data_IF_100304462646
#
_entry.id   IF_100304462646
#
_cell.length_a   1.000
_cell.length_b   1.000
_cell.length_c   1.000
_cell.angle_alpha   90.00
_cell.angle_beta   90.00
_cell.angle_gamma   90.00
#
_symmetry.space_group_name_H-M   'P 1'
#
loop_
_entity.id
_entity.type
_entity.pdbx_description
1 polymer ?
#
# COMPACT_ATOMS: atom_id res chain seq x y z
N UNK A 1 22.88 -15.05 29.20
CA UNK A 1 23.04 -14.79 28.43
C UNK A 1 21.35 -13.77 28.34
N UNK A 2 21.27 -12.45 27.33
CA UNK A 2 20.66 -11.62 27.48
C UNK A 2 19.20 -12.30 26.84
N UNK A 3 18.11 -11.86 27.44
CA UNK A 3 16.96 -12.20 27.62
C UNK A 3 16.45 -11.60 26.03
N UNK A 4 16.10 -12.11 24.94
CA UNK A 4 15.33 -11.30 24.09
C UNK A 4 13.85 -11.44 24.01
N UNK A 5 13.11 -9.76 24.44
CA UNK A 5 11.67 -10.18 24.13
C UNK A 5 11.42 -9.95 23.07
N UNK A 6 10.16 -10.61 22.41
CA UNK A 6 9.49 -10.47 21.12
C UNK A 6 8.30 -10.55 21.26
N UNK A 7 7.92 -9.08 21.06
CA UNK A 7 6.29 -8.83 21.35
C UNK A 7 5.38 -8.65 20.12
N UNK A 8 4.88 -9.31 19.66
CA UNK A 8 4.13 -9.24 18.03
C UNK A 8 2.45 -8.66 18.31
N UNK A 9 2.60 -7.35 17.61
CA UNK A 9 1.36 -6.86 17.75
C UNK A 9 0.49 -7.22 17.05
N UNK A 10 -0.84 -7.96 17.14
CA UNK A 10 -2.05 -8.52 16.36
C UNK A 10 -3.55 -7.53 16.33
N UNK A 11 -4.22 -7.71 15.42
CA UNK A 11 -5.19 -6.65 15.28
C UNK A 11 -6.58 -7.95 14.90
N UNK A 12 -6.82 -8.63 15.67
CA UNK A 12 -7.62 -9.40 15.72
C UNK A 12 -7.85 -10.65 17.02
N UNK A 13 -8.70 -11.34 17.27
CA UNK A 13 -8.90 -12.26 18.32
C UNK A 13 -8.34 -13.68 17.51
N UNK A 14 -8.73 -13.80 16.25
CA UNK A 14 -8.43 -14.83 15.28
C UNK A 14 -6.80 -14.68 15.16
N UNK A 15 -6.05 -13.30 14.69
CA UNK A 15 -4.80 -13.44 14.84
C UNK A 15 -4.01 -13.64 16.23
N UNK A 16 -4.65 -13.31 17.08
CA UNK A 16 -3.72 -13.67 18.86
C UNK A 16 -3.96 -14.66 19.34
N UNK A 17 -5.11 -16.00 18.31
CA UNK A 17 -5.02 -17.06 19.08
C UNK A 17 -3.87 -17.82 17.89
N UNK A 18 -3.91 -17.25 16.51
CA UNK A 18 -2.54 -18.10 15.67
C UNK A 18 -1.21 -17.57 16.40
N UNK A 19 -1.29 -16.20 16.97
CA UNK A 19 0.28 -15.73 17.70
C UNK A 19 0.75 -16.86 18.59
N UNK A 20 -0.32 -17.07 19.93
CA UNK A 20 -0.41 -17.76 20.56
C UNK A 20 0.23 -19.15 20.36
N UNK A 21 -0.29 -19.60 18.92
CA UNK A 21 0.03 -20.93 18.30
C UNK A 21 1.16 -20.66 18.05
N UNK A 22 1.58 -20.10 17.46
CA UNK A 22 3.10 -19.41 16.82
C UNK A 22 4.21 -19.32 17.94
N UNK A 23 3.52 -19.11 19.60
CA UNK A 23 4.99 -18.81 20.20
C UNK A 23 5.59 -20.20 20.66
N UNK A 24 4.63 -21.41 20.59
CA UNK A 24 5.87 -22.60 20.76
C UNK A 24 6.65 -22.91 19.43
N UNK A 25 5.99 -22.65 18.27
CA UNK A 25 7.13 -22.55 17.05
C UNK A 25 8.29 -22.00 17.35
N UNK A 26 8.03 -20.35 17.78
CA UNK A 26 9.00 -19.78 18.21
C UNK A 26 10.22 -20.32 19.24
N UNK A 27 9.54 -20.63 20.07
CA UNK A 27 10.57 -21.33 21.31
C UNK A 27 11.46 -22.28 20.70
N UNK A 28 10.77 -23.07 19.73
CA UNK A 28 11.64 -24.41 19.19
C UNK A 28 12.42 -23.78 18.35
N UNK A 29 12.42 -23.11 17.88
CA UNK A 29 13.13 -22.27 17.13
C UNK A 29 14.25 -21.55 17.24
N UNK A 30 13.82 -20.98 18.51
CA UNK A 30 15.03 -20.00 19.52
C UNK A 30 15.84 -20.91 19.93
N UNK A 31 15.35 -22.26 20.84
CA UNK A 31 16.34 -23.42 21.52
C UNK A 31 17.11 -23.82 19.88
N UNK A 32 17.15 -24.27 18.72
CA UNK A 32 18.29 -24.95 17.87
C UNK A 32 19.13 -23.50 17.70
N UNK A 33 18.90 -22.21 17.69
CA UNK A 33 19.69 -20.70 17.46
C UNK A 33 20.28 -20.67 18.48
N UNK A 34 20.44 -21.24 19.71
CA UNK A 34 20.74 -20.97 21.24
C UNK A 34 20.67 -19.50 21.24
N UNK A 35 19.01 -19.30 20.90
CA UNK A 35 18.22 -17.95 21.59
C UNK A 35 17.67 -17.92 22.83
N UNK A 36 17.90 -17.16 23.62
CA UNK A 36 17.04 -16.99 24.96
C UNK A 36 15.89 -15.76 24.98
N UNK A 37 14.71 -16.34 24.04
CA UNK A 37 13.79 -15.43 23.48
C UNK A 37 12.60 -15.67 24.57
N UNK A 38 11.96 -14.73 24.98
CA UNK A 38 10.15 -14.17 25.78
C UNK A 38 9.84 -13.86 24.76
N UNK A 39 8.56 -14.44 24.05
CA UNK A 39 7.57 -14.08 23.17
C UNK A 39 6.31 -14.14 23.83
N UNK A 40 5.92 -13.09 23.13
CA UNK A 40 4.22 -12.82 23.44
C UNK A 40 3.77 -11.97 22.61
N UNK A 41 2.41 -12.29 22.62
CA UNK A 41 1.09 -11.07 21.72
C UNK A 41 0.66 -10.23 22.43
N UNK A 42 0.39 -9.06 21.40
CA UNK A 42 -0.07 -7.71 22.37
C UNK A 42 -1.24 -7.22 20.88
N UNK A 43 -2.31 -7.27 21.69
CA UNK A 43 -3.80 -6.60 21.51
C UNK A 43 -3.44 -5.18 20.59
N UNK A 44 -3.80 -4.77 19.74
CA UNK A 44 -4.24 -3.61 18.65
C UNK A 44 -5.07 -3.71 18.13
N UNK A 45 -5.81 -2.13 18.62
CA UNK A 45 -6.92 -1.66 17.97
C UNK A 45 -7.22 -1.81 16.72
N UNK A 46 -6.20 -0.99 15.85
CA UNK A 46 -5.43 -1.16 14.58
C UNK A 46 -4.24 -0.75 14.20
N UNK A 47 -3.81 -1.06 12.86
CA UNK A 47 -2.81 -1.15 12.87
C UNK A 47 -1.49 0.30 13.30
N UNK A 48 -2.29 1.64 13.21
CA UNK A 48 -1.21 2.57 13.78
C UNK A 48 -1.67 2.51 15.26
N UNK A 49 -2.04 2.12 15.84
CA UNK A 49 -2.16 1.38 17.45
C UNK A 49 -0.96 0.85 17.57
N UNK A 50 -0.58 -0.67 17.00
CA UNK A 50 0.06 -1.43 16.84
C UNK A 50 1.43 -0.51 16.65
N UNK A 51 1.45 0.37 15.44
CA UNK A 51 2.76 1.19 15.27
C UNK A 51 2.81 2.16 16.68
N UNK A 52 2.05 3.10 16.95
CA UNK A 52 2.09 3.90 18.49
C UNK A 52 2.94 2.60 19.42
N UNK A 53 2.13 1.34 19.88
CA UNK A 53 2.86 0.80 20.36
C UNK A 53 4.60 0.22 20.37
N UNK A 54 4.57 0.08 19.18
CA UNK A 54 6.23 -0.60 19.13
C UNK A 54 6.83 0.47 19.39
N UNK A 55 6.37 1.80 18.36
CA UNK A 55 7.09 3.45 18.87
C UNK A 55 7.72 3.35 20.28
N UNK A 56 6.92 3.56 21.30
CA UNK A 56 6.77 3.13 22.79
C UNK A 56 7.31 2.33 23.18
N UNK A 57 7.72 1.45 22.74
CA UNK A 57 8.14 -0.11 23.21
C UNK A 57 7.47 -0.80 24.01
N UNK A 58 6.05 -0.68 23.90
CA UNK A 58 5.36 -1.82 24.18
C UNK A 58 4.97 -2.99 23.55
N UNK A 59 4.94 -2.80 22.42
CA UNK A 59 5.25 -3.83 21.32
C UNK A 59 6.01 -3.90 20.37
N UNK A 60 7.08 -5.25 19.50
CA UNK A 60 8.17 -4.93 19.45
C UNK A 60 8.22 -5.28 17.46
N UNK A 61 7.25 -5.44 17.32
CA UNK A 61 6.80 -6.72 15.67
C UNK A 61 5.23 -6.26 15.06
N UNK A 62 5.06 -6.02 13.97
CA UNK A 62 4.04 -5.98 13.08
C UNK A 62 4.40 -5.90 11.79
N UNK A 63 3.05 -6.68 11.30
CA UNK A 63 3.02 -7.26 9.83
C UNK A 63 2.40 -6.20 9.10
N UNK A 64 2.69 -5.25 8.22
CA UNK A 64 2.34 -4.28 7.27
C UNK A 64 1.86 -4.46 6.20
N UNK A 65 0.78 -3.96 5.23
CA UNK A 65 0.65 -3.50 4.13
C UNK A 65 1.65 -2.56 3.36
N UNK A 66 2.02 -2.22 1.77
CA UNK A 66 2.81 -1.39 1.48
C UNK A 66 1.82 0.03 1.84
N UNK A 67 0.73 0.39 2.30
CA UNK A 67 -0.63 1.09 2.16
C UNK A 67 0.48 1.85 4.06
N UNK A 68 0.25 0.54 4.83
CA UNK A 68 0.72 1.41 6.22
C UNK A 68 1.91 1.46 6.58
N UNK A 69 3.10 0.65 5.35
CA UNK A 69 4.39 0.57 5.72
C UNK A 69 5.07 2.35 5.82
N UNK A 70 4.54 3.48 4.91
CA UNK A 70 5.06 4.79 4.76
C UNK A 70 4.42 5.31 5.82
N UNK A 71 3.31 5.25 6.46
CA UNK A 71 3.26 5.77 7.80
C UNK A 71 4.17 5.36 9.04
N UNK A 72 3.78 3.75 8.62
CA UNK A 72 4.62 3.31 9.91
C UNK A 72 6.51 4.00 10.08
N UNK A 73 6.77 4.37 8.68
CA UNK A 73 8.28 4.46 8.61
C UNK A 73 8.32 5.97 9.00
N UNK A 74 7.36 7.04 7.88
CA UNK A 74 7.72 8.60 8.74
C UNK A 74 6.92 8.63 9.77
N UNK A 75 5.88 8.70 10.13
CA UNK A 75 5.19 8.86 11.46
C UNK A 75 5.97 8.34 12.91
N UNK A 76 6.07 7.07 12.61
CA UNK A 76 6.37 6.42 13.99
C UNK A 76 7.86 5.74 13.90
N UNK A 77 8.75 6.22 13.10
CA UNK A 77 9.81 5.64 12.63
C UNK A 77 10.32 3.74 13.08
N UNK A 78 9.34 3.50 12.43
CA UNK A 78 9.47 1.99 12.10
C UNK A 78 10.40 1.78 10.82
N UNK A 79 11.02 0.44 11.32
CA UNK A 79 11.74 -0.03 9.50
C UNK A 79 11.37 -0.85 9.05
N UNK A 80 11.11 -1.81 8.18
CA UNK A 80 11.21 -3.26 7.99
C UNK A 80 12.42 -4.36 7.92
N UNK A 81 12.18 -5.55 7.89
CA UNK A 81 13.23 -6.10 8.65
C UNK A 81 13.43 -7.27 7.75
N UNK A 82 11.57 -7.73 7.57
CA UNK A 82 11.14 -9.31 6.66
C UNK A 82 10.68 -8.74 5.64
N UNK A 83 10.34 -9.47 4.77
CA UNK A 83 8.99 -9.39 3.52
C UNK A 83 8.92 -10.79 3.60
N UNK A 84 7.47 -10.58 3.03
CA UNK A 84 6.70 -11.87 2.66
C UNK A 84 6.83 -11.93 1.32
N UNK A 85 7.63 -12.86 0.64
CA UNK A 85 7.82 -13.47 -0.98
C UNK A 85 6.50 -14.41 -0.89
N UNK A 86 5.75 -13.91 -2.04
CA UNK A 86 4.65 -14.66 -3.10
C UNK A 86 5.32 -15.66 -3.60
N UNK A 87 6.08 -15.45 -4.40
CA UNK A 87 6.58 -15.91 -5.67
C UNK A 87 8.08 -16.67 -5.83
N UNK A 88 8.43 -17.72 -5.75
CA UNK A 88 9.27 -18.14 -6.34
C UNK A 88 9.44 -17.86 -7.60
N UNK A 89 9.48 -16.93 -8.15
CA UNK A 89 9.49 -16.29 -9.67
C UNK A 89 10.77 -15.68 -9.46
N UNK A 90 12.08 -15.84 -10.53
CA UNK A 90 13.24 -15.34 -11.27
C UNK A 90 12.54 -14.01 -11.30
N UNK A 91 13.46 -13.17 -10.84
CA UNK A 91 13.01 -11.48 -11.18
C UNK A 91 12.04 -10.71 -10.90
N UNK A 92 11.25 -11.27 -9.41
CA UNK A 92 10.56 -10.63 -8.44
C UNK A 92 11.62 -11.05 -7.16
N UNK A 93 12.64 -11.11 -6.93
CA UNK A 93 13.23 -11.47 -6.01
C UNK A 93 13.36 -10.27 -5.22
N UNK A 94 13.33 -10.57 -3.61
CA UNK A 94 13.08 -9.40 -2.72
C UNK A 94 11.46 -8.90 -2.73
N UNK A 95 11.06 -9.93 -2.49
CA UNK A 95 9.54 -9.74 -1.51
C UNK A 95 8.90 -8.36 -2.16
N UNK A 96 8.56 -8.92 -3.48
CA UNK A 96 7.49 -7.50 -4.49
C UNK A 96 6.58 -8.28 -5.32
N UNK A 97 5.66 -7.60 -5.46
CA UNK A 97 4.37 -8.18 -6.78
C UNK A 97 4.12 -7.06 -7.98
N UNK A 98 3.57 -7.22 -8.61
CA UNK A 98 2.85 -6.48 -10.08
C UNK A 98 1.63 -6.38 -9.29
N UNK A 99 1.09 -4.87 -9.66
CA UNK A 99 0.17 -4.09 -9.38
C UNK A 99 -0.55 -4.45 -10.66
N UNK A 100 -1.45 -4.80 -11.33
CA UNK A 100 -2.46 -5.11 -12.59
C UNK A 100 -3.77 -4.06 -12.41
N UNK A 101 -3.98 -3.99 -13.86
CA UNK A 101 -5.85 -3.86 -13.90
C UNK A 101 -5.92 -4.76 -15.11
N UNK A 102 -7.31 -5.80 -14.53
CA UNK A 102 -8.06 -6.73 -15.14
C UNK A 102 -8.87 -6.49 -16.12
N UNK A 103 -9.03 -6.74 -16.98
CA UNK A 103 -10.59 -6.88 -17.67
C UNK A 103 -11.19 -7.91 -18.15
N UNK A 104 -12.37 -8.12 -18.97
CA UNK A 104 -12.79 -9.28 -19.41
C UNK A 104 -12.20 -8.77 -21.03
N UNK A 105 -11.74 -9.73 -21.66
CA UNK A 105 -11.43 -9.65 -23.14
C UNK A 105 -12.58 -9.27 -24.21
N UNK A 106 -13.68 -9.52 -23.52
CA UNK A 106 -15.23 -9.13 -24.40
C UNK A 106 -15.62 -7.98 -24.44
N UNK A 107 -14.82 -7.27 -23.70
CA UNK A 107 -15.19 -5.80 -23.36
C UNK A 107 -14.13 -4.39 -23.79
N UNK A 108 -13.71 -4.77 -25.69
CA UNK A 108 -12.28 -4.44 -26.07
C UNK A 108 -12.40 -2.93 -26.22
N UNK A 109 -12.99 -2.17 -25.68
CA UNK A 109 -13.36 -0.36 -25.84
C UNK A 109 -12.74 0.11 -24.19
N UNK A 110 -12.80 -0.65 -23.39
CA UNK A 110 -11.76 -0.22 -22.33
C UNK A 110 -10.57 -0.22 -22.47
N UNK A 111 -9.60 1.22 -22.41
CA UNK A 111 -8.31 1.05 -22.28
C UNK A 111 -7.77 2.05 -20.60
N UNK A 112 -6.54 1.65 -20.46
CA UNK A 112 -6.22 2.39 -19.06
C UNK A 112 -6.77 4.00 -19.13
N UNK A 113 -6.57 4.51 -20.23
CA UNK A 113 -6.87 5.96 -20.44
C UNK A 113 -8.29 6.17 -20.47
N UNK A 114 -9.13 4.93 -20.78
CA UNK A 114 -10.50 4.83 -20.75
C UNK A 114 -11.41 4.85 -19.30
N UNK A 115 -11.10 5.05 -18.96
CA UNK A 115 -11.56 3.81 -17.30
C UNK A 115 -12.69 5.23 -16.75
N UNK A 116 -12.85 6.34 -16.93
CA UNK A 116 -13.75 7.70 -16.58
C UNK A 116 -15.00 7.36 -16.84
N UNK A 117 -16.20 7.18 -16.29
CA UNK A 117 -17.10 6.52 -16.27
C UNK A 117 -17.47 4.93 -16.07
N UNK A 118 -16.40 4.37 -15.73
CA UNK A 118 -16.66 2.61 -16.22
C UNK A 118 -16.80 2.22 -14.30
N UNK A 119 -17.24 1.45 -14.35
CA UNK A 119 -17.78 0.36 -12.86
C UNK A 119 -16.17 -0.32 -12.55
N UNK A 120 -15.72 0.07 -11.53
CA UNK A 120 -14.51 -0.36 -10.62
C UNK A 120 -14.44 -1.63 -9.73
N UNK A 121 -13.65 -2.63 -9.40
CA UNK A 121 -13.49 -3.29 -8.25
C UNK A 121 -12.15 -3.54 -7.41
N UNK A 122 -12.39 -3.15 -6.22
CA UNK A 122 -11.01 -2.76 -5.83
C UNK A 122 -10.42 -3.24 -4.47
N UNK A 123 -9.62 -4.13 -4.43
CA UNK A 123 -9.21 -4.86 -3.08
C UNK A 123 -9.71 -4.61 -1.44
N UNK A 124 -9.66 -3.40 -1.50
CA UNK A 124 -10.14 -2.46 -0.03
C UNK A 124 -9.62 -1.14 -0.36
N UNK A 125 -10.49 -0.53 0.26
CA UNK A 125 -9.55 1.06 0.97
C UNK A 125 -8.39 1.43 1.02
N UNK A 126 -7.66 2.01 0.78
CA UNK A 126 -6.16 2.21 1.19
C UNK A 126 -4.43 1.24 0.69
N UNK A 127 -5.38 -0.03 0.59
CA UNK A 127 -4.55 -1.25 0.07
C UNK A 127 -3.91 -0.79 -1.32
N UNK A 128 -2.52 -1.41 -1.28
CA UNK A 128 -1.59 -1.03 -2.44
C UNK A 128 -1.92 -1.13 -3.62
N UNK A 129 -2.04 -2.29 -4.26
CA UNK A 129 -2.66 -2.68 -5.65
C UNK A 129 -4.13 -2.62 -5.78
N UNK A 130 -4.89 -2.68 -4.98
CA UNK A 130 -6.14 -2.31 -4.97
C UNK A 130 -6.64 -0.69 -5.14
N UNK A 131 -6.13 -0.21 -4.93
CA UNK A 131 -6.29 1.13 -4.18
C UNK A 131 -4.94 2.44 -4.87
N UNK A 132 -4.03 2.56 -3.72
CA UNK A 132 -3.29 3.10 -3.86
C UNK A 132 -2.51 3.31 -5.05
N UNK A 133 -2.22 2.02 -5.65
CA UNK A 133 -1.39 2.50 -6.94
C UNK A 133 -2.60 2.83 -8.37
N UNK A 134 -3.18 2.04 -8.64
CA UNK A 134 -4.50 2.36 -9.57
C UNK A 134 -5.04 3.99 -9.20
N UNK A 135 -5.32 4.32 -8.18
CA UNK A 135 -6.01 6.02 -8.11
C UNK A 135 -4.45 6.33 -8.12
N UNK A 136 -3.65 6.72 -7.36
CA UNK A 136 -2.37 7.71 -7.62
C UNK A 136 -2.02 7.74 -8.87
N UNK A 137 -1.69 6.56 -9.17
CA UNK A 137 -1.29 6.62 -10.97
C UNK A 137 -2.42 7.30 -11.59
N UNK A 138 -3.84 7.31 -11.58
CA UNK A 138 -4.43 8.10 -12.25
C UNK A 138 -4.30 9.41 -12.07
N UNK A 139 -4.07 10.10 -10.99
CA UNK A 139 -3.59 11.22 -10.47
C UNK A 139 -2.37 12.23 -11.21
N UNK A 140 -1.09 10.95 -11.28
CA UNK A 140 -0.20 11.32 -11.55
C UNK A 140 -0.19 11.71 -13.24
N UNK A 141 -0.87 10.56 -13.79
CA UNK A 141 -0.84 10.74 -15.22
C UNK A 141 -2.02 11.84 -15.72
N UNK A 142 -2.63 12.64 -14.41
CA UNK A 142 -3.80 13.18 -14.89
C UNK A 142 -4.97 12.90 -15.61
N UNK A 143 -5.11 11.61 -15.28
CA UNK A 143 -6.05 11.15 -16.22
C UNK A 143 -7.38 11.29 -15.09
N UNK A 144 -7.29 11.59 -14.12
CA UNK A 144 -8.30 11.56 -13.10
C UNK A 144 -7.86 12.68 -12.44
N UNK A 145 -9.30 13.95 -11.81
CA UNK A 145 -8.63 15.39 -11.33
C UNK A 145 -8.64 15.15 -9.60
N UNK A 146 -7.58 15.62 -8.77
CA UNK A 146 -7.66 15.72 -7.53
C UNK A 146 -8.95 16.50 -7.24
N UNK A 147 -9.51 16.36 -6.04
CA UNK A 147 -11.04 16.88 -5.79
C UNK A 147 -10.49 17.84 -4.79
N UNK A 148 -11.04 19.08 -4.54
CA UNK A 148 -10.31 20.40 -4.10
C UNK A 148 -10.81 20.18 -2.47
N UNK A 149 -11.38 18.70 -1.85
CA UNK A 149 -11.51 18.29 -0.60
C UNK A 149 -9.79 17.73 -0.44
N UNK A 150 -8.97 17.73 -1.45
CA UNK A 150 -8.27 16.78 -1.25
C UNK A 150 -8.44 15.32 -0.76
N UNK A 151 -9.29 14.81 -1.51
CA UNK A 151 -9.62 13.29 -0.52
C UNK A 151 -9.95 12.56 -1.92
N UNK A 152 -9.00 11.97 -1.93
CA UNK A 152 -9.04 10.77 -3.36
C UNK A 152 -9.83 9.65 -3.46
N UNK A 153 -10.58 9.80 -2.63
CA UNK A 153 -11.98 8.84 -2.04
C UNK A 153 -12.64 9.94 -3.27
N UNK A 154 -13.27 10.87 -2.52
CA UNK A 154 -13.71 11.68 -3.58
C UNK A 154 -13.59 12.05 -5.12
N UNK A 155 -12.25 12.30 -5.40
CA UNK A 155 -11.96 12.54 -6.93
C UNK A 155 -12.32 11.18 -7.51
N UNK A 156 -12.14 9.88 -6.79
CA UNK A 156 -12.43 8.20 -7.26
C UNK A 156 -13.99 8.22 -7.30
N UNK A 157 -15.05 8.49 -6.53
CA UNK A 157 -16.03 8.79 -6.63
C UNK A 157 -16.73 9.74 -7.38
N UNK A 158 -15.90 10.91 -8.02
CA UNK A 158 -16.27 11.37 -9.57
C UNK A 158 -15.91 11.07 -10.88
N UNK A 159 -14.43 10.26 -10.66
CA UNK A 159 -14.24 9.60 -11.84
C UNK A 159 -14.83 8.07 -12.34
N UNK A 160 -15.32 7.22 -11.30
CA UNK A 160 -15.86 5.90 -11.72
C UNK A 160 -17.22 6.44 -11.35
N UNK A 161 -18.15 5.61 -12.18
CA UNK A 161 -19.90 5.55 -12.25
C UNK A 161 -19.86 5.31 -11.13
N UNK A 162 -19.60 3.78 -10.41
CA UNK A 162 -19.83 3.18 -9.20
C UNK A 162 -19.16 1.89 -9.04
N UNK A 163 -18.39 1.84 -7.43
CA UNK A 163 -17.16 0.91 -7.26
C UNK A 163 -18.37 -0.12 -6.47
N UNK A 164 -16.97 -0.80 -6.02
CA UNK A 164 -16.91 -1.91 -5.05
C UNK A 164 -15.36 -1.45 -4.01
N UNK A 165 -15.45 -0.77 -3.44
CA UNK A 165 -14.19 -0.31 -2.64
C UNK A 165 -14.59 -1.02 -0.62
N UNK A 166 -14.01 -1.92 -0.52
CA UNK A 166 -14.23 -2.54 0.59
C UNK A 166 -13.54 -1.44 1.83
N UNK A 167 -14.26 -1.76 2.96
CA UNK A 167 -13.94 -0.55 4.45
C UNK A 167 -14.03 0.80 4.23
N UNK A 168 -14.68 1.74 2.78
CA UNK A 168 -14.51 2.65 1.92
C UNK A 168 -14.84 3.66 3.36
N UNK A 169 -15.92 3.12 4.18
CA UNK A 169 -16.82 4.40 4.90
C UNK A 169 -15.62 4.98 6.45
N UNK A 170 -14.76 3.36 6.15
CA UNK A 170 -13.89 4.14 7.33
C UNK A 170 -12.61 5.07 7.15
N UNK A 171 -12.81 5.32 5.88
CA UNK A 171 -11.56 6.06 5.16
C UNK A 171 -12.39 7.37 5.07
N UNK A 172 -13.61 7.06 4.51
CA UNK A 172 -14.99 8.36 3.98
C UNK A 172 -16.35 8.10 4.35
N UNK A 173 -16.84 8.51 5.28
CA UNK A 173 -17.49 8.00 5.85
C UNK A 173 -18.70 8.36 4.73
N UNK A 174 -19.09 9.51 4.25
CA UNK A 174 -19.80 10.36 3.17
C UNK A 174 -19.44 9.09 1.78
N UNK A 175 -18.94 8.19 1.74
CA UNK A 175 -18.98 7.42 0.47
C UNK A 175 -20.19 7.05 0.22
N UNK A 176 -20.57 7.33 -1.53
CA UNK A 176 -22.02 6.65 -1.97
C UNK A 176 -21.69 5.71 -2.68
N UNK A 177 -20.93 6.31 -3.76
CA UNK A 177 -21.08 5.44 -5.37
C UNK A 177 -19.72 4.89 -5.23
N UNK A 178 -18.74 4.64 -3.89
CA UNK A 178 -17.42 3.82 -4.02
C UNK A 178 -17.92 2.62 -3.11
N UNK A 179 -19.21 2.58 -2.72
CA UNK A 179 -19.54 0.71 -2.40
C UNK A 179 -21.08 0.49 -2.66
N UNK A 180 -21.35 1.24 -3.92
CA UNK A 180 -22.99 0.67 -5.03
C UNK A 180 -22.53 -0.52 -4.89
N UNK A 181 -21.19 -1.67 -5.56
CA UNK A 181 -21.39 -2.76 -6.09
C UNK A 181 -20.84 -3.53 -4.46
N UNK A 182 -21.01 -3.54 -3.54
CA UNK A 182 -20.32 -4.36 -2.51
C UNK A 182 -20.87 -3.38 -1.09
N UNK A 183 -22.77 -3.36 -1.09
CA UNK A 183 -22.76 -2.67 -0.19
C UNK A 183 -23.27 -2.77 1.15
N UNK A 184 -22.74 -4.53 1.72
CA UNK A 184 -22.26 -4.69 2.69
C UNK A 184 -20.76 -4.98 3.30
N UNK A 185 -20.28 -4.40 2.41
CA UNK A 185 -18.44 -4.34 2.39
C UNK A 185 -18.44 -2.83 2.72
N UNK A 186 -18.98 -1.71 2.68
CA UNK A 186 -18.68 -0.67 3.14
C UNK A 186 -17.83 0.04 3.92
N UNK A 187 -18.44 -0.63 5.24
CA UNK A 187 -17.46 -0.92 6.53
C UNK A 187 -16.91 -2.03 7.26
N UNK A 188 -16.73 -2.79 6.16
CA UNK A 188 -16.20 -4.32 6.72
C UNK A 188 -14.57 -4.14 5.24
N UNK A 189 -13.76 -4.81 6.10
CA UNK A 189 -12.88 -5.55 5.12
C UNK A 189 -13.25 -6.84 4.52
N UNK A 190 -14.39 -7.21 5.07
CA UNK A 190 -14.70 -8.89 5.17
C UNK A 190 -15.90 -9.07 4.10
N UNK A 191 -15.91 -9.80 3.12
CA UNK A 191 -17.42 -10.22 2.74
C UNK A 191 -16.79 -11.00 0.84
N UNK A 192 -17.26 -10.78 0.30
CA UNK A 192 -17.58 -11.63 -1.39
C UNK A 192 -16.52 -11.01 -2.40
N UNK A 193 -16.23 -9.39 -2.15
CA UNK A 193 -15.63 -8.82 -2.86
C UNK A 193 -14.58 -8.12 -2.28
N UNK A 194 -14.25 -9.05 -1.26
CA UNK A 194 -12.96 -8.39 -0.47
C UNK A 194 -11.68 -8.95 -0.78
N UNK A 195 -10.38 -7.95 -0.77
CA UNK A 195 -9.52 -8.48 -0.70
C UNK A 195 -8.96 -8.99 -2.58
N UNK A 196 -7.80 -9.54 -3.22
CA UNK A 196 -7.44 -9.36 -4.59
C UNK A 196 -8.58 -10.74 -5.36
N UNK A 197 -8.95 -12.04 -4.41
CA UNK A 197 -10.04 -12.89 -5.14
C UNK A 197 -11.00 -12.08 -5.20
N UNK A 198 -11.54 -11.51 -3.76
CA UNK A 198 -13.15 -10.49 -4.25
C UNK A 198 -12.82 -9.57 -4.85
N UNK A 199 -11.98 -9.26 -5.53
CA UNK A 199 -12.20 -7.43 -6.32
C UNK A 199 -11.81 -8.35 -7.74
N UNK A 200 -11.60 -9.33 -7.90
CA UNK A 200 -11.43 -10.24 -9.41
C UNK A 200 -12.14 -11.01 -9.52
N UNK A 201 -13.40 -11.40 -8.80
CA UNK A 201 -14.55 -12.01 -8.88
C UNK A 201 -15.96 -10.93 -8.93
N UNK A 202 -15.41 -9.80 -8.59
CA UNK A 202 -16.71 -8.56 -8.46
C UNK A 202 -16.35 -8.31 -10.28
N UNK A 203 -15.62 -7.98 -10.80
CA UNK A 203 -15.22 -8.28 -12.13
C UNK A 203 -15.51 -9.20 -13.16
N UNK A 204 -15.38 -10.23 -12.50
CA UNK A 204 -15.71 -11.70 -13.18
C UNK A 204 -17.21 -11.75 -13.39
N UNK A 205 -17.80 -11.49 -11.71
CA UNK A 205 -19.74 -11.53 -11.94
C UNK A 205 -20.41 -10.34 -12.25
N UNK A 206 -19.28 -9.36 -13.53
CA UNK A 206 -19.81 -8.62 -14.32
C UNK A 206 -20.42 -7.48 -13.21
N UNK A 207 -20.23 -7.40 -11.72
CA UNK A 207 -20.56 -6.02 -11.20
C UNK A 207 -19.38 -5.10 -11.16
N UNK A 208 -18.03 -5.20 -11.74
CA UNK A 208 -17.52 -3.95 -12.05
C UNK A 208 -16.65 -4.01 -13.58
N UNK A 209 -16.53 -3.12 -14.49
CA UNK A 209 -15.74 -3.13 -15.65
C UNK A 209 -14.10 -3.90 -15.71
N UNK A 210 -13.56 -2.90 -14.65
CA UNK A 210 -12.28 -3.92 -14.27
C UNK A 210 -12.20 -3.60 -12.63
N UNK A 211 -11.27 -4.76 -12.66
CA UNK A 211 -10.53 -5.35 -11.29
C UNK A 211 -8.99 -5.00 -11.26
N UNK A 212 -8.87 -4.34 -10.31
CA UNK A 212 -7.19 -3.64 -9.59
C UNK A 212 -6.76 -5.08 -8.50
N UNK A 213 -5.93 -5.51 -8.91
CA UNK A 213 -5.35 -6.41 -8.53
C UNK A 213 -4.01 -7.05 -8.29
N UNK A 214 -3.16 -7.70 -7.70
CA UNK A 214 -1.97 -8.24 -8.31
C UNK A 214 -1.83 -9.10 -9.38
N UNK A 215 -0.61 -9.79 -9.73
CA UNK A 215 -0.17 -10.03 -11.30
C UNK A 215 -1.09 -11.42 -11.40
N UNK A 216 -0.59 -12.62 -9.90
CA UNK A 216 -1.35 -13.93 -9.84
C UNK A 216 -2.78 -13.59 -9.64
N UNK A 217 -3.58 -12.62 -9.39
CA UNK A 217 -4.96 -12.98 -9.00
C UNK A 217 -5.75 -14.39 -9.84
N UNK A 218 -5.26 -14.06 -10.93
CA UNK A 218 -5.81 -14.94 -12.28
C UNK A 218 -5.79 -16.23 -11.94
N UNK A 219 -4.48 -16.71 -11.92
CA UNK A 219 -4.74 -18.29 -11.48
C UNK A 219 -4.38 -18.59 -10.51
N UNK A 220 -4.40 -17.65 -9.63
CA UNK A 220 -4.67 -17.96 -8.56
C UNK A 220 -5.93 -18.70 -8.32
N UNK A 221 -6.84 -18.17 -8.65
CA UNK A 221 -8.53 -18.70 -8.24
C UNK A 221 -9.03 -19.34 -9.91
N UNK A 222 -8.18 -19.95 -10.66
CA UNK A 222 -7.92 -20.59 -11.50
C UNK A 222 -8.58 -20.12 -12.51
N UNK A 223 -9.11 -18.97 -12.89
CA UNK A 223 -9.90 -18.64 -13.88
C UNK A 223 -9.12 -18.89 -15.02
N UNK A 224 -9.91 -18.81 -16.62
CA UNK A 224 -9.62 -19.10 -17.51
C UNK A 224 -8.87 -18.14 -18.18
N UNK A 225 -7.87 -18.06 -18.42
CA UNK A 225 -6.60 -16.51 -18.80
C UNK A 225 -6.85 -15.99 -20.20
N UNK A 226 -7.22 -16.95 -20.48
CA UNK A 226 -7.82 -16.73 -21.75
C UNK A 226 -9.24 -15.62 -22.55
N UNK A 227 -9.87 -15.23 -21.52
CA UNK A 227 -10.55 -14.83 -20.99
C UNK A 227 -10.40 -12.77 -20.67
N UNK A 228 -8.94 -12.73 -20.41
CA UNK A 228 -9.09 -11.65 -19.66
C UNK A 228 -7.79 -11.01 -20.47
N UNK A 229 -7.72 -10.04 -20.20
CA UNK A 229 -6.56 -9.14 -20.59
C UNK A 229 -5.93 -8.07 -19.14
N UNK A 230 -5.14 -7.61 -19.30
CA UNK A 230 -4.38 -6.52 -19.02
C UNK A 230 -4.53 -5.25 -19.51
N UNK A 231 -4.90 -4.26 -18.58
CA UNK A 231 -4.60 -2.37 -19.07
C UNK A 231 -3.29 -1.91 -19.09
N UNK A 232 -2.54 -1.69 -19.40
CA UNK A 232 -1.45 -1.29 -19.44
C UNK A 232 -1.17 0.39 -19.59
N UNK A 233 -0.45 1.08 -19.30
CA UNK A 233 -0.44 2.40 -18.78
C UNK A 233 -0.54 3.32 -19.83
N UNK A 234 -0.23 3.25 -21.11
CA UNK A 234 0.49 3.62 -22.32
C UNK A 234 -1.29 3.33 -23.36
N UNK A 235 -2.09 2.92 -22.55
CA UNK A 235 -3.19 2.65 -23.17
C UNK A 235 -3.67 1.67 -24.04
N UNK A 236 -2.88 0.72 -24.22
CA UNK A 236 -2.63 -0.95 -24.85
C UNK A 236 -3.18 -2.10 -23.82
N UNK A 237 -3.48 -2.92 -24.28
CA UNK A 237 -3.72 -4.20 -23.49
C UNK A 237 -3.32 -5.70 -23.94
N UNK A 238 -2.68 -6.12 -22.83
CA UNK A 238 -1.87 -7.43 -23.40
C UNK A 238 -2.39 -8.90 -22.73
N UNK A 239 -2.98 -9.88 -23.33
CA UNK A 239 -2.65 -11.12 -22.49
C UNK A 239 -2.27 -11.32 -21.59
N UNK A 240 -1.00 -10.85 -21.48
CA UNK A 240 -0.14 -11.28 -20.00
C UNK A 240 0.49 -9.78 -19.14
N UNK A 241 0.81 -10.08 -18.16
CA UNK A 241 0.98 -9.11 -17.15
C UNK A 241 2.59 -8.76 -17.43
N UNK A 242 3.49 -9.59 -17.48
CA UNK A 242 5.31 -9.25 -17.86
C UNK A 242 5.59 -7.93 -18.25
N UNK A 243 4.83 -7.35 -19.59
CA UNK A 243 5.09 -5.99 -19.67
C UNK A 243 3.99 -5.16 -19.87
N UNK A 244 3.06 -5.46 -18.62
CA UNK A 244 1.85 -5.09 -18.71
C UNK A 244 1.46 -4.37 -17.51
N UNK A 245 1.90 -3.85 -16.47
CA UNK A 245 1.46 -3.64 -14.96
C UNK A 245 1.68 -2.13 -14.94
N UNK A 246 0.96 -1.47 -13.90
CA UNK A 246 1.08 -0.04 -13.61
C UNK A 246 1.67 0.10 -12.57
N UNK A 247 2.35 -1.30 -11.51
CA UNK A 247 3.59 -0.61 -10.72
C UNK A 247 4.23 -1.81 -10.21
N UNK A 248 6.05 -2.16 -9.53
CA UNK A 248 6.35 -3.11 -9.21
C UNK A 248 5.97 -2.21 -7.59
N UNK A 249 5.21 -3.29 -6.85
CA UNK A 249 5.02 -2.80 -5.30
C UNK A 249 5.41 -3.81 -4.30
N UNK A 250 5.89 -2.98 -3.24
CA UNK A 250 6.86 -4.13 -2.00
C UNK A 250 5.85 -5.62 -1.73
N UNK A 251 6.25 -6.20 -1.77
CA UNK A 251 5.08 -6.91 -0.46
C UNK A 251 4.76 -6.28 0.76
N UNK A 252 4.43 -7.15 2.10
CA UNK A 252 4.01 -6.55 2.98
C UNK A 252 5.27 -7.10 3.56
N UNK A 253 5.79 -6.60 4.92
CA UNK A 253 7.07 -6.79 5.48
C UNK A 253 6.79 -6.75 7.08
N UNK A 254 7.37 -7.16 7.84
CA UNK A 254 7.42 -7.39 9.56
C UNK A 254 8.35 -5.80 9.34
N UNK A 255 7.51 -5.43 10.54
CA UNK A 255 8.33 -3.68 10.85
C UNK A 255 8.55 -3.86 12.35
N UNK A 256 9.64 -3.23 12.34
CA UNK A 256 9.99 -2.85 13.87
C UNK A 256 10.59 -1.56 14.63
N UNK A 257 10.74 -1.21 15.28
CA UNK A 257 11.18 0.03 15.80
C UNK A 257 12.73 0.45 15.63
N UNK A 258 13.07 1.76 14.39
CA UNK A 258 14.62 2.03 14.12
C UNK A 258 15.40 1.68 15.29
N UNK A 259 16.59 1.27 15.34
CA UNK A 259 17.57 1.20 15.80
C UNK A 259 17.56 0.41 17.24
N UNK A 260 16.42 -0.73 17.01
CA UNK A 260 16.05 -1.51 17.89
C UNK A 260 16.95 -2.74 17.89
N UNK A 261 17.41 -2.60 19.47
CA UNK A 261 18.75 -3.76 19.78
C UNK A 261 18.70 -5.19 19.30
N UNK A 262 17.77 -5.59 19.31
CA UNK A 262 17.56 -6.97 18.87
C UNK A 262 16.56 -7.29 17.27
N UNK A 263 17.42 -6.76 16.47
CA UNK A 263 17.18 -6.95 14.97
C UNK A 263 17.80 -7.69 14.69
N UNK A 264 18.58 -8.36 14.44
CA UNK A 264 19.54 -9.29 13.96
C UNK A 264 19.17 -10.91 14.07
N UNK A 265 18.32 -10.81 15.57
CA UNK A 265 18.02 -12.18 16.43
C UNK A 265 16.29 -11.92 15.86
N UNK A 266 15.73 -11.06 15.95
CA UNK A 266 14.51 -11.19 15.49
C UNK A 266 14.09 -11.54 13.93
N UNK A 267 15.23 -11.22 12.69
CA UNK A 267 15.34 -11.49 11.37
C UNK A 267 15.81 -12.68 11.69
N UNK A 268 16.63 -13.32 12.07
CA UNK A 268 17.28 -14.60 12.36
C UNK A 268 15.92 -15.94 12.50
N UNK A 269 15.82 -15.34 13.44
CA UNK A 269 14.34 -16.34 13.85
C UNK A 269 13.11 -16.39 12.97
N UNK A 270 12.99 -15.18 11.92
CA UNK A 270 12.09 -15.05 11.49
C UNK A 270 12.20 -15.72 10.27
N UNK A 271 13.55 -15.42 9.38
CA UNK A 271 13.90 -16.59 8.63
C UNK A 271 13.74 -18.31 8.77
N UNK A 272 13.90 -18.42 10.01
CA UNK A 272 14.53 -20.02 10.13
C UNK A 272 12.15 -20.37 10.52
N UNK A 273 12.00 -19.74 11.46
CA UNK A 273 10.53 -19.88 11.31
C UNK A 273 9.82 -19.89 10.32
N UNK A 274 10.08 -19.39 9.00
CA UNK A 274 9.69 -19.82 7.74
C UNK A 274 10.05 -20.69 7.20
N UNK A 275 11.37 -21.09 7.70
CA UNK A 275 12.06 -22.51 6.79
C UNK A 275 11.56 -23.21 7.60
N UNK A 276 10.89 -23.80 8.68
CA UNK A 276 10.58 -25.19 9.31
C UNK A 276 8.96 -24.95 9.49
N UNK A 277 8.55 -23.83 9.73
CA UNK A 277 7.13 -23.81 9.30
C UNK A 277 5.87 -23.02 8.72
N UNK A 278 6.78 -22.49 7.32
CA UNK A 278 6.23 -22.52 6.54
C UNK A 278 5.70 -23.50 5.13
N UNK A 279 5.83 -23.37 4.17
CA UNK A 279 4.68 -24.24 3.13
C UNK A 279 5.58 -25.49 3.33
N UNK A 280 6.67 -25.76 3.40
CA UNK A 280 7.07 -27.34 3.78
C UNK A 280 6.64 -27.85 4.90
N UNK A 281 5.58 -27.11 5.81
CA UNK A 281 5.12 -28.02 7.21
C UNK A 281 3.64 -27.98 7.03
N UNK A 282 3.44 -29.54 6.15
CA UNK A 282 1.54 -29.57 5.45
C UNK A 282 1.42 -30.33 6.83
N UNK A 283 1.56 -30.99 7.58
CA UNK A 283 0.97 -31.40 8.90
C UNK A 283 0.25 -30.50 9.62
N UNK A 284 -1.21 -30.35 9.04
CA UNK A 284 -2.47 -29.78 9.96
C UNK A 284 -3.02 -29.59 11.63
N UNK A 285 -1.80 -30.73 12.16
CA UNK A 285 -1.84 -30.80 13.36
C UNK A 285 -0.89 -30.06 13.97
N UNK A 286 -0.09 -29.47 13.43
CA UNK A 286 0.99 -28.36 13.84
C UNK A 286 1.25 -27.06 13.45
N UNK A 287 1.85 -26.40 13.94
CA UNK A 287 1.56 -24.76 13.26
C UNK A 287 2.22 -24.69 12.13
N UNK A 288 1.02 -24.09 11.06
CA UNK A 288 1.42 -23.74 9.78
C UNK A 288 1.68 -21.94 9.72
N UNK A 289 2.75 -21.47 9.78
CA UNK A 289 2.97 -20.10 9.49
C UNK A 289 2.31 -19.39 8.63
N UNK A 290 2.11 -19.81 7.09
CA UNK A 290 1.33 -19.42 6.20
C UNK A 290 -0.19 -19.97 6.03
N UNK A 291 -0.88 -20.97 7.11
CA UNK A 291 -2.04 -20.95 6.71
C UNK A 291 -2.95 -20.94 8.01
N UNK A 292 -4.24 -19.90 7.49
CA UNK A 292 -5.05 -19.73 8.58
C UNK A 292 -6.56 -19.77 9.15
N UNK A 293 -6.80 -21.11 8.23
CA UNK A 293 -7.90 -22.06 7.87
C UNK A 293 -8.19 -22.52 9.39
N UNK A 294 -7.26 -23.21 10.16
CA UNK A 294 -7.61 -23.47 11.53
C UNK A 294 -8.41 -22.28 12.55
N UNK A 295 -8.19 -21.13 12.27
CA UNK A 295 -8.49 -20.01 13.15
C UNK A 295 -9.78 -19.55 12.82
N UNK A 296 -10.57 -19.71 11.89
CA UNK A 296 -11.32 -19.30 10.84
C UNK A 296 -11.51 -18.12 10.17
N UNK A 297 -10.40 -17.40 9.26
CA UNK A 297 -9.87 -16.99 9.16
C UNK A 297 -8.61 -16.86 8.09
N UNK A 298 -8.25 -15.79 7.39
CA UNK A 298 -7.53 -15.63 6.19
C UNK A 298 -6.66 -14.77 6.55
N UNK A 299 -5.04 -14.79 6.04
CA UNK A 299 -4.32 -14.01 6.31
C UNK A 299 -3.88 -13.54 7.34
N UNK A 300 -4.19 -14.36 8.65
CA UNK A 300 -3.81 -14.36 10.21
C UNK A 300 -2.02 -14.10 10.17
N UNK A 301 -1.87 -13.26 10.84
CA UNK A 301 -0.39 -12.57 10.63
C UNK A 301 0.24 -12.29 9.79
N UNK A 302 0.39 -13.11 8.84
CA UNK A 302 0.80 -13.59 7.26
C UNK A 302 0.08 -13.68 6.26
N UNK A 303 0.40 -13.28 5.32
CA UNK A 303 -0.57 -13.79 3.70
C UNK A 303 -0.79 -15.00 3.46
N UNK A 304 -1.85 -15.58 3.54
CA UNK A 304 -1.82 -17.04 3.46
C UNK A 304 -0.71 -18.21 1.70
N UNK A 305 -0.99 -16.85 1.46
CA UNK A 305 -0.24 -16.89 -0.24
C UNK A 305 1.15 -16.85 0.06
N UNK A 306 1.87 -16.22 1.37
CA UNK A 306 3.34 -16.42 1.09
C UNK A 306 3.98 -17.76 0.86
N UNK A 307 5.36 -17.63 0.37
CA UNK A 307 5.87 -18.60 0.32
C UNK A 307 6.90 -18.64 1.13
N UNK A 308 7.96 -17.80 1.26
CA UNK A 308 9.12 -18.15 2.73
C UNK A 308 8.95 -16.48 2.84
N UNK A 309 9.36 -16.26 4.30
CA UNK A 309 9.89 -14.79 4.10
C UNK A 309 11.36 -14.69 3.67
N UNK A 310 11.73 -13.45 3.52
CA UNK A 310 13.09 -13.45 2.86
C UNK A 310 13.45 -11.44 3.67
N UNK A 311 15.43 -11.63 3.65
CA UNK A 311 15.59 -10.91 4.60
C UNK A 311 15.41 -10.14 3.82
N UNK A 312 15.21 -8.49 3.84
CA UNK A 312 14.82 -6.93 3.24
C UNK A 312 16.06 -6.14 2.97
N UNK A 313 17.49 -7.36 3.16
CA UNK A 313 18.88 -6.62 2.98
C UNK A 313 19.01 -4.73 2.88
N UNK A 314 19.41 -4.52 1.59
CA UNK A 314 19.62 -2.70 1.63
C UNK A 314 18.81 -2.07 1.17
N UNK A 315 17.49 -2.73 1.66
CA UNK A 315 15.75 -2.17 1.64
C UNK A 315 15.15 -1.66 3.00
N UNK A 316 16.17 -1.49 3.82
CA UNK A 316 16.07 -1.99 5.27
C UNK A 316 15.06 -0.60 5.95
N UNK A 317 14.54 0.56 4.99
CA UNK A 317 13.72 1.97 5.09
C UNK A 317 12.23 2.26 4.76
N UNK A 318 11.22 2.36 5.25
CA UNK A 318 10.56 2.70 3.99
C UNK A 318 10.60 3.45 2.97
N UNK A 319 11.65 4.38 2.61
CA UNK A 319 11.99 4.58 0.96
C UNK A 319 12.10 3.27 0.08
N UNK A 320 13.05 2.81 0.57
CA UNK A 320 13.75 1.71 -0.12
C UNK A 320 13.18 0.53 -0.29
N UNK A 321 12.21 0.37 0.54
CA UNK A 321 11.03 -0.99 0.40
C UNK A 321 10.28 -0.33 0.01
N UNK A 322 9.93 0.71 -0.32
CA UNK A 322 8.52 0.78 -0.75
C UNK A 322 8.66 1.06 -2.63
N UNK A 323 10.03 2.17 -2.92
CA UNK A 323 10.28 2.38 -4.14
C UNK A 323 9.79 3.82 -4.48
N UNK A 324 10.34 4.59 -5.10
CA UNK A 324 9.82 5.99 -5.61
C UNK A 324 8.80 6.08 -6.32
N UNK A 325 8.57 5.08 -7.53
CA UNK A 325 7.14 5.19 -8.11
C UNK A 325 5.93 5.09 -6.97
N UNK A 326 6.16 4.24 -6.12
CA UNK A 326 4.53 4.09 -5.75
C UNK A 326 4.58 5.48 -4.20
N UNK A 327 5.76 5.95 -3.90
CA UNK A 327 6.27 7.14 -2.95
C UNK A 327 5.16 8.39 -3.58
N UNK A 328 5.48 8.53 -4.61
CA UNK A 328 5.01 9.38 -5.74
C UNK A 328 3.25 9.04 -6.06
N UNK A 329 3.28 8.01 -6.11
CA UNK A 329 1.58 7.75 -6.04
C UNK A 329 0.57 7.64 -4.70
N UNK A 330 1.53 7.55 -3.53
CA UNK A 330 1.17 8.46 -2.31
C UNK A 330 1.44 9.38 -2.12
N UNK A 331 1.83 10.33 -2.83
CA UNK A 331 1.96 11.92 -3.05
C UNK A 331 0.64 12.33 -3.60
N UNK A 332 0.69 11.83 -4.61
CA UNK A 332 -0.79 12.38 -5.30
C UNK A 332 -1.81 11.96 -4.68
N UNK A 333 -2.52 10.90 -4.00
CA UNK A 333 -3.42 10.57 -3.36
C UNK A 333 -3.51 11.86 -2.22
N UNK A 334 -2.75 11.91 -1.92
CA UNK A 334 -2.61 12.83 -0.48
C UNK A 334 -2.33 14.50 -1.16
N UNK A 335 -2.30 14.88 -2.02
CA UNK A 335 -2.32 16.12 -2.82
C UNK A 335 -3.47 16.87 -2.90
N UNK A 336 -3.19 18.43 -2.92
CA UNK A 336 -4.65 19.03 -2.76
C UNK A 336 -3.86 19.76 -4.30
N UNK A 337 -4.91 20.25 -5.14
CA UNK A 337 -5.15 20.97 -5.68
C UNK A 337 -4.49 22.43 -5.52
N UNK A 338 -3.40 22.90 -5.95
CA UNK A 338 -3.08 24.22 -5.47
C UNK A 338 -3.91 25.23 -5.94
N UNK A 339 -4.66 25.98 -5.70
CA UNK A 339 -5.36 27.01 -6.32
C UNK A 339 -4.43 28.30 -7.06
N UNK A 340 -3.78 28.40 -8.19
CA UNK A 340 -3.60 28.77 -9.00
C UNK A 340 -4.33 30.30 -8.83
N UNK A 341 -3.87 30.81 -7.79
CA UNK A 341 -4.74 32.30 -7.83
C UNK A 341 -3.60 33.01 -8.87
N UNK A 342 -3.97 32.88 -9.87
CA UNK A 342 -4.30 34.50 -10.94
C UNK A 342 -5.24 35.38 -10.23
N UNK A 343 -4.54 35.82 -9.28
CA UNK A 343 -4.68 37.13 -8.32
C UNK A 343 -3.96 38.19 -9.06
N UNK A 344 -4.81 38.98 -10.36
CA UNK A 344 -4.34 40.08 -10.56
C UNK A 344 -3.26 40.74 -10.25
N UNK A 345 -1.88 40.44 -10.88
CA UNK A 345 -0.47 41.27 -10.68
C UNK A 345 -1.11 42.80 -11.22
N UNK A 346 -1.53 43.64 -10.14
CA UNK A 346 -1.33 44.90 -10.39
C UNK A 346 -0.85 45.60 -11.77
N UNK A 347 -1.37 46.22 -12.48
CA UNK A 347 -0.78 47.01 -13.02
C UNK A 347 0.30 47.93 -12.85
N UNK A 348 1.47 47.74 -13.23
CA UNK A 348 2.91 48.72 -12.87
C UNK A 348 2.10 50.08 -12.94
N UNK A 349 1.42 51.41 -12.30
CA UNK A 349 1.07 52.37 -13.05
C UNK A 349 2.62 52.98 -13.48
N UNK A 350 3.37 53.44 -14.62
CA UNK A 350 4.00 54.09 -14.96
C UNK A 350 3.87 55.34 -13.88
N UNK A 351 4.68 55.69 -13.56
CA UNK A 351 5.61 57.00 -12.41
C UNK A 351 6.31 57.64 -13.77
N UNK A 352 5.99 58.15 -14.63
CA UNK A 352 6.50 59.11 -14.90
C UNK A 352 7.61 59.93 -14.10
N UNK A 353 8.86 59.46 -14.12
CA UNK A 353 10.07 61.01 -13.49
C UNK A 353 10.14 62.07 -14.50
N UNK A 354 9.02 62.95 -13.93
CA UNK A 354 10.02 64.35 -14.82
C UNK A 354 10.76 64.71 -14.36
N UNK A 355 12.42 64.54 -15.15
CA UNK A 355 13.10 65.55 -14.99
C UNK A 355 13.54 66.88 -15.17
N UNK A 356 13.09 67.84 -14.28
CA UNK A 356 13.28 69.27 -14.46
C UNK A 356 14.73 69.98 -14.98
N UNK A 357 14.78 70.05 -15.47
CA UNK A 357 16.08 70.96 -16.01
C UNK A 357 16.00 72.41 -14.85
N UNK A 358 16.80 72.59 -14.02
CA UNK A 358 17.07 73.85 -13.60
C UNK A 358 18.53 74.34 -13.98
N UNK A 359 18.50 75.39 -15.11
CA UNK A 359 19.78 76.35 -15.05
C UNK A 359 20.08 77.35 -14.32
N UNK A 360 21.55 77.40 -13.71
CA UNK A 360 21.92 78.26 -12.75
C UNK A 360 22.61 79.12 -13.97
N UNK A 361 22.45 80.28 -14.64
CA UNK A 361 23.32 81.23 -14.68
C UNK A 361 24.08 82.42 -14.00
N UNK A 362 24.93 81.87 -13.66
CA UNK A 362 25.65 83.35 -13.11
C UNK A 362 27.31 84.03 -14.18
N UNK A 363 27.32 84.73 -14.40
CA UNK A 363 27.90 85.52 -15.42
C UNK A 363 27.74 86.95 -14.25
N UNK A 364 29.15 87.71 -13.89
CA UNK A 364 29.97 89.04 -14.01
C UNK A 364 30.70 89.31 -13.16
N UNK A 365 32.04 89.47 -13.79
CA UNK A 365 33.16 90.06 -13.37
C UNK A 365 33.45 91.70 -12.37
N UNK A 366 33.85 91.71 -11.28
CA UNK A 366 34.71 92.78 -11.57
C UNK A 366 35.77 92.49 -10.18
N UNK A 367 36.88 92.70 -10.02
CA UNK A 367 38.13 93.33 -10.59
C UNK A 367 38.71 94.07 -9.08
N UNK A 368 40.31 93.36 -8.89
CA UNK A 368 41.27 94.02 -8.02
C UNK A 368 42.81 93.47 -8.57
#
# INVERSE_FOLDING_TARGET
>A
MHIIQMRWCVLSNQEQAKCMDMKYATHKVAEKLSMNVTFSCVMGENADDCMKKIKVGSADLVTLDGGDIKTAGKDHSLVPIVGEDYYDLPGLEGASYKAVAVVKKSNGDITFKKLKGKTSCHTGAGKTAGWNVPVGTLLRMKLMEQDKSCNAYVSAGKFFSESCVPNVKNRYSAATNLCTKCQQECSSSTGPYSGYNGAFKCMMDGAGDVAFVKHTTVGDVGANASLYEYLCKDGNRMASWEKCFLETVPAHAVMTKSGHTHNAQFKSLLLHLSAYYGTNQTNSSDFQLFVSSKYSGSNLLFKDSTKKLVNVGDKNTYQLWLGNDYLQDLEELNSCPTTSGFDKINKPQLAVVLVSLLSAVIATFSAQ
#
